data_IF_665382313096
#
_entry.id   IF_665382313096
#
_cell.length_a   1.000
_cell.length_b   1.000
_cell.length_c   1.000
_cell.angle_alpha   90.00
_cell.angle_beta   90.00
_cell.angle_gamma   90.00
#
_symmetry.space_group_name_H-M   'P 1'
#
loop_
_entity.id
_entity.type
_entity.pdbx_description
1 polymer ?
#
# COMPACT_ATOMS: atom_id res chain seq x y z
N UNK A 1 -2.44 24.60 -12.26
CA UNK A 1 -3.04 24.17 -11.22
C UNK A 1 -2.09 23.27 -10.19
N UNK A 2 -2.44 23.59 -9.04
CA UNK A 2 -1.28 23.23 -7.98
C UNK A 2 -2.44 22.24 -7.31
N UNK A 3 -1.90 20.57 -7.75
CA UNK A 3 -2.58 19.40 -7.60
C UNK A 3 -2.36 19.70 -6.04
N UNK A 4 -3.58 19.46 -5.05
CA UNK A 4 -3.87 18.86 -4.16
C UNK A 4 -2.91 17.32 -3.46
N UNK A 5 -2.81 18.29 -2.17
CA UNK A 5 -1.63 17.16 -2.09
C UNK A 5 -2.47 15.82 -1.83
N UNK A 6 -1.94 14.70 -2.51
CA UNK A 6 -2.65 13.48 -2.21
C UNK A 6 -2.94 12.95 -0.92
N UNK A 7 -4.18 12.97 -0.75
CA UNK A 7 -4.50 12.75 0.73
C UNK A 7 -3.77 10.79 1.47
N UNK A 8 -2.58 11.27 2.16
CA UNK A 8 -1.84 10.27 3.11
C UNK A 8 -2.76 9.38 3.46
N UNK A 9 -2.92 8.24 3.52
CA UNK A 9 -4.28 7.42 4.71
C UNK A 9 -3.44 5.93 4.93
N UNK A 10 -3.73 5.73 5.98
CA UNK A 10 -2.92 4.75 6.55
C UNK A 10 -3.88 4.07 7.18
N UNK A 11 -3.50 2.53 6.84
CA UNK A 11 -4.50 1.35 7.13
C UNK A 11 -4.08 0.03 7.88
N UNK A 12 -4.30 -0.38 8.67
CA UNK A 12 -4.25 -1.35 8.70
C UNK A 12 -5.02 -2.88 8.59
N UNK A 13 -4.25 -3.88 8.24
CA UNK A 13 -5.07 -4.93 8.22
C UNK A 13 -4.17 -6.13 8.43
N UNK A 14 -5.84 -6.18 9.56
CA UNK A 14 -4.86 -7.64 10.16
C UNK A 14 -5.46 -9.00 9.49
N UNK A 15 -4.45 -9.59 9.19
CA UNK A 15 -4.25 -10.78 8.97
C UNK A 15 -5.46 -11.73 9.24
N UNK A 16 -5.62 -12.02 10.29
CA UNK A 16 -6.51 -12.95 11.15
C UNK A 16 -7.75 -12.66 10.79
N UNK A 17 -7.53 -11.39 10.71
CA UNK A 17 -9.69 -11.17 10.74
C UNK A 17 -9.76 -10.91 9.40
N UNK A 18 -8.81 -10.53 8.47
CA UNK A 18 -8.83 -9.59 7.07
C UNK A 18 -8.57 -10.38 6.06
N UNK A 19 -8.37 -11.97 6.08
CA UNK A 19 -7.71 -12.98 5.64
C UNK A 19 -8.36 -12.97 3.70
N UNK A 20 -9.57 -12.77 3.31
CA UNK A 20 -10.37 -12.75 2.39
C UNK A 20 -9.60 -11.07 1.39
N UNK A 21 -9.43 -10.18 1.95
CA UNK A 21 -8.72 -8.80 1.73
C UNK A 21 -7.39 -9.01 0.66
N UNK A 22 -6.62 -9.98 1.69
CA UNK A 22 -5.32 -10.80 0.97
C UNK A 22 -4.81 -11.66 0.14
N UNK A 23 -6.30 -12.88 -0.16
CA UNK A 23 -5.76 -14.10 -0.64
C UNK A 23 -6.10 -13.37 -2.36
N UNK A 24 -5.44 -13.97 -3.39
CA UNK A 24 -4.13 -15.20 -3.13
C UNK A 24 -2.70 -14.54 -3.05
N UNK A 25 -2.65 -13.48 -2.07
CA UNK A 25 -1.32 -12.98 -2.00
C UNK A 25 -1.32 -13.51 -0.34
N UNK A 26 -0.11 -14.35 -0.21
CA UNK A 26 -0.02 -14.85 1.21
C UNK A 26 1.30 -13.73 1.91
N UNK A 27 0.93 -13.68 2.84
CA UNK A 27 1.99 -12.64 3.66
C UNK A 27 2.50 -13.42 4.83
N UNK A 28 3.74 -13.78 4.40
CA UNK A 28 4.38 -14.59 5.89
C UNK A 28 5.08 -13.63 6.97
N UNK A 29 5.86 -12.48 5.92
CA UNK A 29 6.82 -11.66 7.08
C UNK A 29 6.09 -10.64 7.63
N UNK A 30 6.25 -10.47 9.17
CA UNK A 30 5.72 -9.12 9.61
C UNK A 30 6.67 -7.70 10.58
N UNK A 31 6.55 -6.89 10.11
CA UNK A 31 5.46 -6.22 9.55
C UNK A 31 5.61 -5.99 7.72
N UNK A 32 4.52 -6.59 7.08
CA UNK A 32 4.64 -6.31 5.72
C UNK A 32 3.86 -5.03 5.40
N UNK A 33 4.32 -4.05 3.89
CA UNK A 33 3.84 -2.47 3.81
C UNK A 33 3.62 -2.92 2.56
N UNK A 34 2.29 -2.43 2.02
CA UNK A 34 1.53 -2.00 1.00
C UNK A 34 1.25 -0.37 0.58
N UNK A 35 2.12 -0.11 -0.52
CA UNK A 35 2.11 1.20 -0.49
C UNK A 35 1.51 1.66 -2.07
N UNK A 36 0.13 2.13 -2.39
CA UNK A 36 -0.45 2.46 -3.54
C UNK A 36 -0.63 3.98 -3.47
N UNK A 37 -0.85 4.40 -5.19
CA UNK A 37 -0.96 5.32 -5.80
C UNK A 37 -2.95 5.21 -6.66
N UNK A 38 -3.83 5.48 -6.49
CA UNK A 38 -4.88 5.07 -6.84
C UNK A 38 -5.22 3.48 -6.90
N UNK A 39 -5.03 2.77 -8.62
CA UNK A 39 -5.07 0.85 -8.32
C UNK A 39 -3.79 0.55 -8.03
N UNK A 40 -2.76 1.70 -8.35
CA UNK A 40 -1.34 0.89 -8.71
C UNK A 40 -0.90 0.79 -7.44
N UNK A 41 -0.57 -0.33 -6.97
CA UNK A 41 0.60 -0.85 -6.04
C UNK A 41 2.18 -0.39 -6.36
N UNK A 42 2.74 0.70 -5.40
CA UNK A 42 3.98 1.23 -5.88
C UNK A 42 4.96 0.70 -4.64
N UNK A 43 5.08 0.02 -3.47
CA UNK A 43 6.19 -1.23 -2.89
C UNK A 43 4.94 -2.57 -2.11
N UNK A 44 5.24 -3.37 -2.44
CA UNK A 44 5.00 -4.55 -1.65
C UNK A 44 6.00 -5.06 -1.00
N UNK A 45 5.57 -5.26 0.70
CA UNK A 45 7.12 -6.04 1.10
C UNK A 45 7.23 -5.82 2.58
N UNK A 46 8.05 -6.83 3.36
CA UNK A 46 8.16 -6.37 4.95
C UNK A 46 9.46 -5.52 4.85
N UNK A 47 9.21 -4.79 5.99
CA UNK A 47 9.58 -3.22 6.37
C UNK A 47 10.61 -3.90 7.83
N UNK A 48 11.78 -3.31 7.66
CA UNK A 48 12.22 -3.21 9.47
C UNK A 48 11.13 -2.32 10.25
N UNK A 49 11.53 -2.48 10.97
CA UNK A 49 10.69 -1.73 12.59
C UNK A 49 11.29 -0.55 12.94
N UNK A 50 11.81 0.53 11.83
CA UNK A 50 11.87 1.47 11.63
C UNK A 50 11.22 2.81 11.21
N UNK A 51 11.34 3.63 11.92
CA UNK A 51 10.22 4.34 11.97
C UNK A 51 10.63 5.77 10.78
N UNK A 52 11.95 6.05 10.26
CA UNK A 52 12.62 6.25 9.27
C UNK A 52 12.44 5.65 8.13
N UNK A 53 13.15 4.66 7.95
CA UNK A 53 12.98 3.40 6.97
C UNK A 53 11.22 3.67 6.18
N UNK A 54 10.48 3.45 6.96
CA UNK A 54 9.32 4.02 6.76
C UNK A 54 9.09 5.46 6.10
N UNK A 55 9.50 6.30 6.75
CA UNK A 55 9.14 7.80 6.01
C UNK A 55 9.55 7.99 5.22
N UNK A 56 11.35 7.60 4.98
CA UNK A 56 11.92 7.69 3.62
C UNK A 56 11.46 6.62 2.10
N UNK A 57 10.65 5.70 2.80
CA UNK A 57 10.15 4.88 1.96
C UNK A 57 8.67 5.73 1.37
N UNK A 58 8.12 6.20 2.14
CA UNK A 58 6.55 7.06 1.44
C UNK A 58 7.41 8.32 0.84
N UNK A 59 8.20 9.37 1.38
CA UNK A 59 8.64 10.51 0.62
C UNK A 59 9.26 9.97 -0.71
N UNK A 60 10.03 9.03 -0.47
CA UNK A 60 10.62 7.76 -2.38
C UNK A 60 9.39 7.84 -2.99
N UNK A 61 8.54 7.45 -2.45
CA UNK A 61 7.83 6.92 -3.51
C UNK A 61 6.14 7.62 -3.77
N UNK A 62 6.56 8.71 -2.65
CA UNK A 62 4.88 9.74 -3.19
C UNK A 62 5.56 11.31 -4.04
N UNK A 63 6.71 11.16 -3.81
CA UNK A 63 7.48 12.09 -5.10
C UNK A 63 7.31 12.15 -6.21
N UNK A 64 6.99 12.73 -7.36
CA UNK A 64 6.91 12.50 -8.63
C UNK A 64 8.52 12.79 -9.28
N UNK A 65 8.97 11.77 -9.83
CA UNK A 65 8.78 10.47 -10.54
C UNK A 65 8.90 9.22 -9.56
N UNK A 66 7.52 9.27 -8.42
CA UNK A 66 7.59 7.90 -7.48
C UNK A 66 8.61 6.64 -8.04
N UNK A 67 8.49 5.68 -7.48
CA UNK A 67 8.75 4.09 -8.26
C UNK A 67 8.02 3.94 -9.17
N UNK A 68 7.80 3.07 -10.38
CA UNK A 68 6.76 2.88 -11.24
C UNK A 68 6.28 1.74 -10.57
N UNK A 69 4.68 1.42 -10.92
CA UNK A 69 4.15 0.67 -10.61
C UNK A 69 4.51 -0.55 -10.88
N UNK A 70 4.40 -1.46 -9.55
CA UNK A 70 4.63 -3.16 -9.51
C UNK A 70 3.32 -3.79 -10.58
N UNK A 71 4.33 -4.12 -11.97
CA UNK A 71 3.09 -4.89 -12.70
C UNK A 71 3.15 -6.54 -12.19
N UNK A 72 1.98 -6.62 -11.39
CA UNK A 72 1.46 -7.25 -10.51
C UNK A 72 0.53 -8.03 -10.21
N UNK A 73 -0.72 -8.70 -10.81
CA UNK A 73 -2.00 -8.42 -11.14
C UNK A 73 -2.85 -9.05 -9.83
N UNK A 74 -2.59 -9.92 -9.02
CA UNK A 74 -2.43 -9.69 -7.58
C UNK A 74 -2.84 -8.95 -6.41
N UNK A 75 -1.50 -7.78 -6.40
CA UNK A 75 -1.42 -6.29 -5.92
C UNK A 75 -2.10 -5.55 -6.39
N UNK A 76 -2.93 -5.55 -7.56
CA UNK A 76 -3.70 -4.56 -7.99
C UNK A 76 -5.28 -4.82 -7.64
N UNK A 77 -5.15 -6.45 -7.55
CA UNK A 77 -6.75 -7.10 -6.86
C UNK A 77 -6.61 -6.88 -5.63
N UNK A 78 -5.36 -7.01 -4.92
CA UNK A 78 -5.80 -6.59 -2.99
C UNK A 78 -5.46 -5.28 -2.93
N UNK A 79 -5.01 -4.19 -4.34
CA UNK A 79 -5.18 -2.55 -3.77
C UNK A 79 -6.96 -2.24 -4.09
N UNK A 80 -7.48 -3.19 -5.21
CA UNK A 80 -8.77 -2.74 -5.50
C UNK A 80 -9.89 -3.34 -4.32
N UNK A 81 -9.21 -4.44 -3.54
CA UNK A 81 -10.05 -4.54 -2.55
C UNK A 81 -9.71 -4.09 -1.51
N UNK A 82 -8.90 -4.00 -0.79
CA UNK A 82 -8.44 -3.08 -0.15
C UNK A 82 -9.09 -1.66 0.34
N UNK A 83 -9.47 -0.89 -1.17
CA UNK A 83 -9.99 0.64 -1.62
C UNK A 83 -11.56 0.23 -1.46
N UNK A 84 -12.18 -0.78 -2.01
CA UNK A 84 -13.23 -1.55 -1.44
C UNK A 84 -13.94 -1.25 -0.23
N UNK A 85 -13.10 -1.97 0.74
CA UNK A 85 -13.36 -2.34 2.16
C UNK A 85 -13.57 -1.18 2.89
N UNK A 86 -12.63 0.10 2.26
CA UNK A 86 -12.30 1.19 3.18
C UNK A 86 -12.32 2.09 2.49
N UNK A 87 -14.03 2.08 1.90
CA UNK A 87 -14.89 3.71 1.14
C UNK A 87 -14.32 5.22 2.01
N UNK A 88 -14.58 5.04 3.47
CA UNK A 88 -14.75 6.40 4.43
C UNK A 88 -13.35 7.60 4.32
N UNK A 89 -12.42 6.78 3.14
CA UNK A 89 -11.16 7.68 2.85
C UNK A 89 -10.93 7.79 1.33
N UNK A 90 -11.72 8.48 0.27
CA UNK A 90 -11.27 8.35 -0.93
C UNK A 90 -11.15 9.95 -1.51
#
# INVERSE_FOLDING_TARGET
MQGEPAQLQFLWIDVEDQADLLEPIDVDDFPTLLLASGDQARFFGPLTPQAETLVRLIRTQAMPPGAPALQQPGLTELVARVRAAHPSGF
#
